data_IF_745058038607
#
_entry.id   IF_745058038607
#
_cell.length_a   1.000
_cell.length_b   1.000
_cell.length_c   1.000
_cell.angle_alpha   90.00
_cell.angle_beta   90.00
_cell.angle_gamma   90.00
#
_symmetry.space_group_name_H-M   'P 1'
#
loop_
_entity.id
_entity.type
_entity.pdbx_description
1 polymer ?
#
# COMPACT_ATOMS: atom_id res chain seq x y z
N UNK A 1 16.31 5.74 -3.40
CA UNK A 1 15.56 6.98 -3.38
C UNK A 1 14.24 6.31 -4.00
N UNK A 2 13.07 6.61 -3.07
CA UNK A 2 12.24 5.28 -2.54
C UNK A 2 11.62 4.37 -3.85
N UNK A 3 11.78 3.30 -2.83
CA UNK A 3 11.84 2.24 -3.94
C UNK A 3 10.85 1.58 -3.43
N UNK A 4 9.68 2.30 -3.04
CA UNK A 4 8.05 1.97 -2.41
C UNK A 4 7.55 2.09 -2.91
N UNK A 5 7.53 1.48 -4.29
CA UNK A 5 5.92 1.84 -5.31
C UNK A 5 4.36 1.10 -4.40
N UNK A 6 3.21 1.96 -4.21
CA UNK A 6 2.30 1.66 -4.12
C UNK A 6 1.49 0.16 -4.57
N UNK A 7 1.42 -1.06 -4.23
CA UNK A 7 0.90 -2.29 -4.48
C UNK A 7 -0.04 -2.25 -5.26
N UNK A 8 -1.12 -0.60 -4.94
CA UNK A 8 -2.34 -0.80 -5.77
C UNK A 8 -2.65 -0.21 -7.37
N UNK A 9 -1.56 0.70 -6.98
CA UNK A 9 -1.43 2.06 -7.89
C UNK A 9 -0.37 1.70 -8.91
N UNK A 10 0.86 1.35 -8.19
CA UNK A 10 2.26 1.55 -8.88
C UNK A 10 3.31 2.87 -8.94
N UNK A 11 2.41 3.77 -8.06
CA UNK A 11 2.89 5.18 -7.92
C UNK A 11 3.75 5.20 -6.46
N UNK A 12 5.00 5.92 -6.51
CA UNK A 12 5.73 6.17 -5.73
C UNK A 12 5.08 6.83 -4.52
N UNK A 13 5.45 6.17 -3.07
CA UNK A 13 4.47 6.42 -1.59
C UNK A 13 5.79 7.55 -1.37
N UNK A 14 4.75 8.50 -0.76
CA UNK A 14 5.57 9.64 -0.80
C UNK A 14 6.08 9.69 0.78
N UNK A 15 7.18 10.07 1.14
CA UNK A 15 8.28 9.87 2.47
C UNK A 15 6.92 9.61 4.12
N UNK A 16 6.36 10.53 3.69
CA UNK A 16 5.38 10.97 4.82
C UNK A 16 4.06 10.08 4.67
N UNK A 17 4.01 9.07 3.99
CA UNK A 17 3.35 8.18 4.22
C UNK A 17 3.44 6.74 4.64
N UNK A 18 2.67 6.20 5.63
CA UNK A 18 2.88 4.93 6.34
C UNK A 18 1.73 4.22 6.94
N UNK A 19 1.01 3.24 5.25
CA UNK A 19 -0.40 3.05 4.76
C UNK A 19 0.22 1.50 4.54
N UNK A 20 0.18 0.49 5.81
CA UNK A 20 0.93 -1.11 5.80
C UNK A 20 -0.09 -1.76 5.59
N UNK A 21 -0.53 -2.73 4.51
CA UNK A 21 -1.76 -3.62 4.36
C UNK A 21 -1.12 -5.21 4.47
N UNK A 22 -1.84 -6.24 5.19
CA UNK A 22 -1.38 -7.24 5.38
C UNK A 22 -2.24 -8.43 4.10
N UNK A 23 -1.31 -8.36 2.91
CA UNK A 23 -1.61 -9.21 2.01
C UNK A 23 -1.09 -10.68 2.01
N UNK A 24 -1.84 -11.82 2.44
CA UNK A 24 -1.66 -13.29 2.44
C UNK A 24 -0.06 -13.32 3.06
N UNK A 25 -0.20 -12.87 4.46
CA UNK A 25 1.09 -12.62 5.78
C UNK A 25 2.49 -12.18 5.08
N UNK A 26 2.13 -10.87 4.13
CA UNK A 26 2.88 -9.95 3.06
C UNK A 26 2.77 -8.55 3.87
N UNK A 27 3.67 -7.47 4.18
CA UNK A 27 3.52 -6.47 4.21
C UNK A 27 3.51 -5.94 3.08
N UNK A 28 2.41 -4.84 2.45
CA UNK A 28 2.16 -4.03 1.18
C UNK A 28 1.98 -2.75 1.61
N UNK A 29 2.93 -1.73 0.86
CA UNK A 29 2.50 -0.38 1.80
C UNK A 29 2.00 0.27 0.46
N UNK A 30 0.80 1.35 0.85
CA UNK A 30 0.19 1.83 -0.38
C UNK A 30 0.56 3.28 -0.22
N UNK A 31 0.10 4.04 -1.12
CA UNK A 31 -0.13 5.32 -1.40
C UNK A 31 -0.70 6.30 -0.88
N UNK A 32 -1.97 6.11 -0.18
CA UNK A 32 -3.23 6.55 0.62
C UNK A 32 -4.05 5.45 0.72
N UNK A 33 -5.01 6.00 1.78
CA UNK A 33 -6.08 5.01 2.78
C UNK A 33 -6.75 4.64 1.71
N UNK A 34 -7.03 5.26 0.52
CA UNK A 34 -8.35 5.10 -0.53
C UNK A 34 -7.58 3.63 -1.38
N UNK A 35 -6.64 3.19 -1.50
CA UNK A 35 -5.55 2.46 -2.06
C UNK A 35 -5.55 1.40 -1.34
N UNK A 36 -5.24 1.57 0.01
CA UNK A 36 -5.28 0.74 1.69
C UNK A 36 -6.81 0.19 1.21
N UNK A 37 -7.62 0.96 1.68
CA UNK A 37 -9.17 0.15 2.08
C UNK A 37 -9.38 -0.77 0.91
N UNK A 38 -9.14 -0.22 -0.77
CA UNK A 38 -9.44 -1.31 -1.82
C UNK A 38 -8.54 -2.94 -1.70
N UNK A 39 -7.22 -2.72 -1.24
CA UNK A 39 -6.58 -3.73 -0.91
C UNK A 39 -7.16 -4.51 0.28
N UNK A 40 -7.41 -3.95 1.42
CA UNK A 40 -8.30 -4.76 2.57
C UNK A 40 -9.22 -5.12 2.41
N UNK A 41 -10.11 -4.64 1.33
CA UNK A 41 -11.16 -5.38 1.08
C UNK A 41 -11.21 -6.54 0.16
N UNK A 42 -10.02 -7.03 -0.54
CA UNK A 42 -9.56 -8.08 -1.29
C UNK A 42 -9.34 -9.10 -0.33
N UNK A 43 -8.96 -8.95 0.59
CA UNK A 43 -8.24 -10.13 1.42
C UNK A 43 -9.12 -10.59 2.72
N UNK A 44 -10.47 -10.26 2.57
CA UNK A 44 -11.62 -10.72 3.25
C UNK A 44 -11.76 -11.58 3.13
#
# INVERSE_FOLDING_TARGET
MPEHDCYHCGLPIPADVDLPVDIEGVQHHMCCTGCQAVAESIVS
#
